data_IF_373363607564
#
_entry.id   IF_373363607564
#
_cell.length_a   1.000
_cell.length_b   1.000
_cell.length_c   1.000
_cell.angle_alpha   90.00
_cell.angle_beta   90.00
_cell.angle_gamma   90.00
#
_symmetry.space_group_name_H-M   'P 1'
#
loop_
_entity.id
_entity.type
_entity.pdbx_description
1 polymer ?
#
# COMPACT_ATOMS: atom_id res chain seq x y z
N UNK A 1 13.41 -21.26 -2.89
CA UNK A 1 14.12 -20.49 -1.99
C UNK A 1 13.33 -19.81 -0.62
N UNK A 2 12.72 -19.24 -0.86
CA UNK A 2 12.14 -18.54 0.27
C UNK A 2 11.52 -19.26 1.44
N UNK A 3 10.81 -20.55 1.07
CA UNK A 3 10.69 -21.31 2.17
C UNK A 3 11.65 -21.71 2.99
N UNK A 4 12.87 -22.03 2.22
CA UNK A 4 14.57 -22.48 2.82
C UNK A 4 15.31 -21.45 3.82
N UNK A 5 14.43 -20.31 3.14
CA UNK A 5 15.38 -19.12 3.99
C UNK A 5 14.74 -18.98 5.12
N UNK A 6 13.36 -18.63 4.82
CA UNK A 6 12.52 -19.46 6.48
C UNK A 6 12.78 -20.33 7.42
N UNK A 7 12.74 -21.38 6.75
CA UNK A 7 13.55 -22.32 7.84
C UNK A 7 15.08 -22.37 8.19
N UNK A 8 15.98 -21.93 7.35
CA UNK A 8 17.33 -21.47 8.22
C UNK A 8 16.77 -20.29 9.04
N UNK A 9 16.14 -19.05 9.14
CA UNK A 9 15.42 -18.29 10.15
C UNK A 9 15.15 -18.73 11.40
N UNK A 10 14.12 -19.81 11.10
CA UNK A 10 13.73 -20.40 12.34
C UNK A 10 14.39 -21.55 12.92
N UNK A 11 15.38 -22.31 12.06
CA UNK A 11 16.30 -22.99 12.77
C UNK A 11 17.20 -22.34 13.73
N UNK A 12 17.91 -21.14 12.91
CA UNK A 12 18.72 -20.41 13.78
C UNK A 12 18.38 -19.87 15.43
N UNK A 13 16.58 -19.10 15.41
CA UNK A 13 16.42 -18.72 16.42
C UNK A 13 16.04 -19.70 17.76
N UNK A 14 15.27 -20.86 16.94
CA UNK A 14 15.62 -21.85 17.80
C UNK A 14 16.54 -22.50 18.43
N UNK A 15 17.74 -22.55 17.67
CA UNK A 15 18.86 -23.36 18.59
C UNK A 15 19.63 -21.92 19.61
N UNK A 16 19.36 -20.88 19.01
CA UNK A 16 19.63 -19.65 19.86
C UNK A 16 18.39 -19.41 21.01
N UNK A 17 17.49 -20.25 21.23
CA UNK A 17 16.41 -19.75 22.09
C UNK A 17 16.56 -21.19 23.56
N UNK A 18 16.79 -21.79 22.51
CA UNK A 18 16.87 -23.38 23.32
C UNK A 18 15.73 -24.05 23.30
N UNK A 19 15.05 -23.31 22.41
CA UNK A 19 12.95 -24.00 22.25
C UNK A 19 12.64 -23.57 21.34
N UNK A 20 11.51 -24.18 20.44
CA UNK A 20 11.04 -23.95 19.12
C UNK A 20 10.70 -22.27 19.75
N UNK A 21 11.02 -21.61 18.30
CA UNK A 21 10.24 -19.86 17.72
C UNK A 21 9.35 -20.41 16.77
N UNK A 22 8.66 -19.70 16.99
CA UNK A 22 7.55 -20.38 15.79
C UNK A 22 7.50 -18.94 14.92
N UNK A 23 6.80 -19.02 14.17
CA UNK A 23 6.95 -17.81 12.72
C UNK A 23 6.32 -16.72 13.14
N UNK A 24 5.48 -16.40 14.15
CA UNK A 24 4.65 -15.34 14.89
C UNK A 24 5.32 -14.56 15.84
N UNK A 25 6.14 -15.61 16.89
CA UNK A 25 7.49 -15.11 17.60
C UNK A 25 8.80 -14.55 17.21
N UNK A 26 8.89 -14.77 15.40
CA UNK A 26 9.61 -14.08 14.87
C UNK A 26 9.28 -12.89 14.16
N UNK A 27 7.75 -12.92 13.82
CA UNK A 27 6.94 -11.69 13.21
C UNK A 27 7.04 -10.54 14.31
N UNK A 28 6.39 -10.88 15.64
CA UNK A 28 6.60 -10.04 17.06
C UNK A 28 7.42 -9.56 17.43
N UNK A 29 8.60 -9.87 17.15
CA UNK A 29 9.95 -9.78 17.65
C UNK A 29 10.38 -8.79 16.66
N UNK A 30 10.56 -9.11 15.39
CA UNK A 30 10.62 -8.28 14.20
C UNK A 30 9.86 -6.72 14.37
N UNK A 31 8.28 -6.67 14.61
CA UNK A 31 7.55 -5.87 14.74
C UNK A 31 7.95 -5.20 15.93
N UNK A 32 8.28 -5.65 17.03
CA UNK A 32 8.72 -4.62 18.06
C UNK A 32 9.84 -3.78 18.06
N UNK A 33 11.29 -4.61 17.11
CA UNK A 33 11.95 -3.52 16.74
C UNK A 33 12.15 -2.44 15.74
N UNK A 34 11.38 -2.91 14.84
CA UNK A 34 11.24 -1.58 13.53
C UNK A 34 10.25 -1.34 13.70
N UNK A 35 8.80 -1.22 14.04
CA UNK A 35 7.83 -1.45 14.15
C UNK A 35 6.48 -2.28 13.24
N UNK A 36 5.66 -2.01 12.61
CA UNK A 36 4.97 -2.76 11.86
C UNK A 36 4.20 -2.13 10.91
N UNK A 37 4.36 -2.42 9.36
CA UNK A 37 3.67 -1.58 8.20
C UNK A 37 2.25 -3.04 8.28
N UNK A 38 1.42 -2.04 8.83
CA UNK A 38 0.19 -2.95 8.13
C UNK A 38 -0.66 -2.31 6.90
N UNK A 39 -0.63 -3.51 6.28
CA UNK A 39 -0.52 -3.48 4.52
C UNK A 39 -2.07 -4.14 4.23
N UNK A 40 -2.74 -3.80 3.41
CA UNK A 40 -3.60 -4.20 2.67
C UNK A 40 -3.56 -3.65 1.05
N UNK A 41 -3.89 -4.90 0.20
CA UNK A 41 -4.57 -4.63 -1.44
C UNK A 41 -6.26 -4.40 -1.71
N UNK A 42 -6.53 -3.36 -1.88
CA UNK A 42 -8.23 -3.76 -2.47
C UNK A 42 -8.50 -3.48 -3.65
N UNK A 43 -8.63 -4.53 -4.86
CA UNK A 43 -8.49 -4.75 -6.33
C UNK A 43 -10.11 -4.23 -6.37
N UNK A 44 -10.73 -3.31 -7.62
CA UNK A 44 -11.81 -2.60 -7.91
C UNK A 44 -11.87 -3.42 -9.25
N UNK A 45 -11.95 -4.38 -9.55
CA UNK A 45 -11.91 -4.96 -10.74
C UNK A 45 -13.23 -5.01 -11.72
N UNK A 46 -13.08 -4.95 -12.94
CA UNK A 46 -14.15 -4.66 -13.51
C UNK A 46 -14.40 -3.30 -13.86
N UNK A 47 -14.12 -2.80 -13.63
CA UNK A 47 -14.27 -1.13 -13.67
C UNK A 47 -14.63 -1.12 -15.40
N UNK A 48 -15.23 0.34 -15.24
CA UNK A 48 -14.85 1.17 -16.95
C UNK A 48 -14.00 1.62 -17.38
N UNK A 49 -12.94 1.27 -17.85
CA UNK A 49 -11.87 1.93 -18.22
C UNK A 49 -11.32 3.19 -18.25
N UNK A 50 -12.20 4.19 -19.57
CA UNK A 50 -12.39 5.61 -20.13
C UNK A 50 -12.48 6.28 -18.62
N UNK A 51 -13.54 5.91 -17.87
CA UNK A 51 -13.75 6.74 -16.25
C UNK A 51 -12.50 6.54 -15.27
N UNK A 52 -11.86 5.00 -15.56
CA UNK A 52 -10.76 5.09 -14.12
C UNK A 52 -9.47 6.05 -14.53
N UNK A 53 -9.48 5.82 -16.01
CA UNK A 53 -8.41 6.89 -16.69
C UNK A 53 -8.74 8.01 -16.51
N UNK A 54 -9.47 8.74 -16.30
CA UNK A 54 -9.92 9.80 -15.83
C UNK A 54 -9.94 10.38 -14.35
N UNK A 55 -10.37 9.12 -13.83
CA UNK A 55 -9.99 9.39 -12.12
C UNK A 55 -8.96 9.36 -12.34
N UNK A 56 -7.75 8.38 -12.85
CA UNK A 56 -6.13 8.43 -12.30
C UNK A 56 -5.17 9.96 -13.02
N UNK A 57 -5.92 10.29 -14.44
CA UNK A 57 -5.13 11.55 -14.32
C UNK A 57 -5.87 12.67 -13.70
N UNK A 58 -6.68 12.86 -13.38
CA UNK A 58 -7.31 13.93 -12.47
C UNK A 58 -6.19 13.86 -10.85
N UNK A 59 -6.18 12.82 -10.62
CA UNK A 59 -5.50 12.40 -9.45
C UNK A 59 -3.43 13.11 -9.93
N UNK A 60 -3.14 12.59 -10.74
CA UNK A 60 -1.88 12.49 -11.99
C UNK A 60 -1.95 14.26 -11.99
N UNK A 61 -2.94 15.03 -12.84
CA UNK A 61 -2.59 16.74 -12.69
C UNK A 61 -2.66 17.35 -11.35
N UNK A 62 -3.08 16.71 -10.39
CA UNK A 62 -2.92 17.36 -9.13
C UNK A 62 -1.69 17.09 -8.34
N UNK A 63 -0.94 16.41 -9.12
CA UNK A 63 0.21 16.18 -7.93
C UNK A 63 1.10 16.55 -7.67
N UNK A 64 1.36 16.87 -6.62
CA UNK A 64 2.60 17.28 -5.52
C UNK A 64 1.56 18.65 -5.30
N UNK A 65 0.50 19.27 -5.39
CA UNK A 65 -0.33 20.21 -4.82
C UNK A 65 -0.97 19.88 -3.72
N UNK A 66 -0.76 18.10 -3.27
CA UNK A 66 -1.61 18.47 -1.97
C UNK A 66 -0.65 18.47 -0.46
N UNK A 67 0.88 18.46 -0.95
CA UNK A 67 2.42 18.22 0.20
C UNK A 67 1.98 19.29 1.23
N UNK A 68 1.92 18.85 2.57
CA UNK A 68 1.98 19.85 3.32
C UNK A 68 0.08 20.11 3.77
N UNK A 69 -0.33 19.65 3.28
CA UNK A 69 -2.06 19.63 3.20
C UNK A 69 -2.34 18.03 4.51
N UNK A 70 -3.66 18.14 5.60
CA UNK A 70 -3.89 17.17 6.27
C UNK A 70 -5.12 16.83 5.68
N UNK A 71 -5.26 15.95 5.54
CA UNK A 71 -6.51 14.69 5.56
C UNK A 71 -6.83 13.96 6.26
N UNK A 72 -8.32 14.08 7.14
CA UNK A 72 -8.65 13.16 8.10
C UNK A 72 -7.49 13.10 9.46
N UNK A 73 -6.54 14.08 9.61
CA UNK A 73 -5.83 13.86 10.68
C UNK A 73 -4.54 13.44 10.47
N UNK A 74 -3.91 12.93 8.94
CA UNK A 74 -2.59 12.68 8.18
C UNK A 74 -2.09 13.73 7.26
N UNK A 75 -1.02 14.27 7.72
CA UNK A 75 -0.68 15.06 7.09
C UNK A 75 0.50 14.27 5.51
N UNK A 76 0.38 14.75 4.20
CA UNK A 76 0.84 14.58 2.79
C UNK A 76 2.29 14.95 3.05
N UNK A 77 3.37 13.91 2.62
CA UNK A 77 4.86 14.69 2.43
C UNK A 77 4.90 14.49 1.48
N UNK A 78 4.81 13.17 0.65
CA UNK A 78 5.09 12.90 -0.94
C UNK A 78 3.53 13.13 -1.56
N UNK A 79 3.62 14.01 -2.81
CA UNK A 79 2.27 13.47 -3.30
C UNK A 79 2.70 13.59 -5.07
N UNK A 80 2.93 12.46 -5.43
CA UNK A 80 3.39 11.98 -7.19
C UNK A 80 3.19 11.25 -8.09
N UNK A 81 3.69 11.10 -9.27
CA UNK A 81 3.17 9.80 -10.06
C UNK A 81 4.57 9.15 -9.98
N UNK A 82 4.64 7.99 -9.70
CA UNK A 82 6.02 7.17 -9.54
C UNK A 82 6.77 7.09 -11.14
N UNK A 83 7.96 7.31 -10.91
CA UNK A 83 9.26 7.02 -12.17
C UNK A 83 10.29 6.34 -11.32
N UNK A 84 10.61 5.44 -12.32
CA UNK A 84 12.03 4.98 -12.17
C UNK A 84 12.75 4.56 -12.86
N UNK A 85 14.13 5.50 -13.04
CA UNK A 85 15.24 4.88 -13.96
C UNK A 85 16.19 3.88 -13.36
N UNK A 86 15.92 3.34 -14.46
CA UNK A 86 17.00 1.61 -13.74
C UNK A 86 18.77 1.80 -13.82
N UNK A 87 19.08 1.92 -12.59
CA UNK A 87 20.91 2.28 -12.83
C UNK A 87 21.68 1.30 -13.80
N UNK A 88 21.24 0.03 -14.08
CA UNK A 88 22.04 -0.73 -15.02
C UNK A 88 21.98 -0.49 -16.72
N UNK A 89 20.40 -0.66 -16.81
CA UNK A 89 20.46 -0.09 -18.30
C UNK A 89 19.81 1.39 -18.85
N UNK A 90 19.56 2.09 -17.65
CA UNK A 90 19.63 3.56 -17.47
C UNK A 90 17.80 3.40 -18.30
N UNK A 91 17.20 2.92 -18.55
CA UNK A 91 15.72 2.39 -18.71
C UNK A 91 14.65 3.35 -17.96
N UNK A 92 13.80 4.27 -18.22
CA UNK A 92 13.34 5.04 -17.20
C UNK A 92 11.47 4.48 -17.98
N UNK A 93 10.68 3.74 -15.90
CA UNK A 93 9.59 3.82 -16.38
C UNK A 93 8.95 4.64 -15.27
N UNK A 94 7.95 5.63 -16.25
CA UNK A 94 6.87 6.18 -15.86
C UNK A 94 5.39 5.90 -15.47
N UNK A 95 4.81 6.58 -15.25
CA UNK A 95 3.50 6.15 -14.72
C UNK A 95 3.28 4.86 -13.69
N UNK A 96 4.27 4.40 -13.30
CA UNK A 96 4.12 3.27 -12.33
C UNK A 96 3.12 3.01 -11.01
N UNK A 97 2.71 4.57 -11.00
CA UNK A 97 1.49 4.47 -9.74
C UNK A 97 1.69 6.19 -9.18
N UNK A 98 0.15 6.09 -8.82
CA UNK A 98 0.53 7.25 -8.04
C UNK A 98 0.58 7.33 -6.77
N UNK A 99 1.24 8.31 -5.71
CA UNK A 99 1.76 7.58 -4.47
C UNK A 99 1.10 9.11 -3.51
N UNK A 100 0.46 9.12 -1.94
CA UNK A 100 0.54 9.56 -1.44
C UNK A 100 1.15 8.90 -0.44
N UNK A 101 2.10 9.48 0.04
CA UNK A 101 3.06 9.22 1.81
C UNK A 101 2.69 10.33 2.67
N UNK A 102 2.31 9.42 3.65
CA UNK A 102 2.19 11.02 4.90
C UNK A 102 3.72 10.79 5.55
N UNK A 103 3.80 11.84 6.58
CA UNK A 103 4.78 12.25 7.84
C UNK A 103 5.09 11.21 8.48
N UNK A 104 4.37 10.45 9.01
CA UNK A 104 4.36 9.04 9.73
C UNK A 104 5.22 7.88 8.96
N UNK A 105 5.43 8.11 7.87
CA UNK A 105 5.51 6.83 6.86
C UNK A 105 4.50 6.17 5.95
N UNK A 106 3.47 6.45 6.33
CA UNK A 106 2.02 5.62 6.11
C UNK A 106 1.96 5.68 4.65
N UNK A 107 1.39 5.06 3.49
CA UNK A 107 1.01 5.64 2.12
C UNK A 107 -0.04 4.84 2.21
N UNK A 108 -0.81 5.48 0.67
CA UNK A 108 -1.70 4.93 -0.29
C UNK A 108 -1.24 5.34 -2.03
N UNK A 109 -1.00 4.12 -2.43
CA UNK A 109 -0.78 4.31 -3.80
C UNK A 109 -2.18 3.46 -4.53
N UNK A 110 -2.40 4.48 -5.62
CA UNK A 110 -3.23 3.81 -6.90
C UNK A 110 -2.43 3.46 -8.31
N UNK A 111 -3.05 2.42 -8.19
CA UNK A 111 -2.39 1.72 -9.75
C UNK A 111 -3.75 1.30 -10.64
N UNK A 112 -4.19 1.46 -11.75
CA UNK A 112 -4.52 0.99 -12.76
C UNK A 112 -4.36 -0.09 -13.74
N UNK A 113 -4.62 -1.32 -13.63
CA UNK A 113 -4.37 -2.70 -14.36
C UNK A 113 -5.36 -3.07 -15.47
N UNK A 114 -4.96 -3.33 -16.85
CA UNK A 114 -5.53 -3.95 -17.68
C UNK A 114 -5.53 -3.70 -19.06
N UNK A 115 -4.95 -4.36 -19.91
CA UNK A 115 -4.42 -4.65 -21.08
C UNK A 115 -5.34 -4.75 -21.95
N UNK A 116 -6.79 -4.86 -21.96
CA UNK A 116 -7.64 -5.32 -22.82
C UNK A 116 -9.16 -4.59 -22.89
N UNK A 117 -9.77 -5.22 -23.73
CA UNK A 117 -11.44 -4.58 -23.68
C UNK A 117 -12.24 -4.93 -22.30
N UNK A 118 -12.29 -6.02 -21.68
CA UNK A 118 -13.07 -6.49 -20.45
C UNK A 118 -12.94 -5.51 -19.46
N UNK A 119 -12.50 -4.27 -19.38
CA UNK A 119 -12.40 -3.30 -18.25
C UNK A 119 -10.84 -3.27 -18.19
N UNK A 120 -10.63 -2.44 -16.63
CA UNK A 120 -9.78 -2.22 -16.24
C UNK A 120 -9.74 -2.91 -14.27
N UNK A 121 -8.82 -2.98 -13.46
CA UNK A 121 -9.08 -2.97 -12.14
C UNK A 121 -7.89 -1.70 -11.76
N UNK A 122 -8.63 -0.89 -10.94
CA UNK A 122 -7.86 0.51 -9.77
C UNK A 122 -7.50 -0.84 -8.73
N UNK A 123 -6.21 -0.78 -8.46
CA UNK A 123 -5.39 -1.68 -7.09
C UNK A 123 -4.94 -0.39 -6.38
N UNK A 124 -5.70 -0.53 -5.02
CA UNK A 124 -5.71 0.43 -4.26
C UNK A 124 -4.48 -0.20 -2.96
N UNK A 125 -3.41 0.01 -2.59
CA UNK A 125 -2.57 -0.15 -1.79
C UNK A 125 -2.53 0.41 -0.66
N UNK A 126 -2.65 -0.22 0.46
CA UNK A 126 -2.70 0.35 1.52
C UNK A 126 -1.52 0.06 2.49
N UNK A 127 -1.07 1.11 2.98
CA UNK A 127 0.19 1.18 4.02
C UNK A 127 0.00 1.76 5.01
N UNK A 128 -0.03 1.09 6.61
CA UNK A 128 -0.28 2.17 7.84
C UNK A 128 1.04 1.95 8.59
N UNK A 129 2.14 2.79 8.68
CA UNK A 129 3.06 2.84 9.50
C UNK A 129 2.88 2.75 11.33
N UNK A 130 3.08 1.52 11.87
CA UNK A 130 2.55 1.91 13.06
C UNK A 130 4.09 1.51 13.79
N UNK A 131 4.68 2.90 14.80
CA UNK A 131 6.13 2.57 15.55
C UNK A 131 6.39 1.47 16.87
N UNK A 132 7.45 1.08 17.19
CA UNK A 132 7.51 -0.22 17.89
C UNK A 132 6.93 0.05 19.54
N UNK A 133 6.46 1.17 19.73
CA UNK A 133 5.43 1.38 20.74
C UNK A 133 4.14 1.49 20.98
N UNK A 134 4.01 1.75 19.73
CA UNK A 134 2.22 2.07 19.31
C UNK A 134 1.75 0.19 19.37
N UNK A 135 0.59 0.17 19.49
CA UNK A 135 -0.27 -1.08 19.35
C UNK A 135 0.45 -1.94 18.23
N UNK A 136 1.18 -3.03 17.96
CA UNK A 136 1.15 -3.72 17.19
C UNK A 136 0.48 -5.13 16.77
N UNK A 137 -0.05 -5.49 17.85
CA UNK A 137 -1.24 -6.57 17.60
C UNK A 137 -2.48 -6.49 16.70
N UNK A 138 -2.50 -5.32 16.06
CA UNK A 138 -4.20 -5.29 16.08
C UNK A 138 -4.34 -5.76 14.59
N UNK A 139 -5.53 -6.49 14.04
CA UNK A 139 -6.20 -6.43 12.91
C UNK A 139 -5.59 -5.64 11.87
N UNK A 140 -4.75 -6.23 10.43
CA UNK A 140 -4.54 -5.06 9.86
C UNK A 140 -5.47 -4.92 8.88
N UNK A 141 -6.71 -5.18 8.77
CA UNK A 141 -7.65 -4.76 8.18
C UNK A 141 -8.73 -3.23 8.61
N UNK A 142 -8.82 -3.79 10.03
CA UNK A 142 -9.08 -2.64 10.63
C UNK A 142 -7.86 -0.96 10.84
N UNK A 143 -7.26 -1.68 11.06
CA UNK A 143 -5.99 -0.41 10.82
C UNK A 143 -5.86 0.33 9.92
N UNK A 144 -6.22 -0.29 8.60
CA UNK A 144 -6.05 0.50 7.57
C UNK A 144 -7.30 1.06 7.03
N UNK A 145 -8.37 0.69 7.28
CA UNK A 145 -9.42 1.04 6.82
C UNK A 145 -9.67 3.08 7.04
N UNK A 146 -9.28 3.71 8.09
CA UNK A 146 -9.22 4.95 8.00
C UNK A 146 -8.21 5.51 6.66
N UNK A 147 -7.18 4.95 6.10
CA UNK A 147 -6.03 5.13 5.07
C UNK A 147 -7.22 4.80 4.07
N UNK A 148 -8.10 3.66 3.92
CA UNK A 148 -9.12 3.22 2.92
C UNK A 148 -10.23 4.65 2.73
N UNK A 149 -10.93 5.15 3.60
CA UNK A 149 -11.53 6.08 3.10
C UNK A 149 -10.76 8.34 3.25
N UNK A 150 -9.78 7.87 3.63
CA UNK A 150 -8.69 8.93 2.73
C UNK A 150 -8.66 8.60 1.31
N UNK A 151 -8.06 7.32 0.85
CA UNK A 151 -8.25 7.04 -0.35
C UNK A 151 -9.33 7.03 -1.35
N UNK A 152 -10.34 6.94 -0.56
CA UNK A 152 -12.18 7.46 -1.53
C UNK A 152 -11.88 8.85 -1.53
N UNK A 153 -12.14 9.33 -0.71
CA UNK A 153 -12.19 11.25 -0.43
C UNK A 153 -10.80 11.55 -1.54
N UNK A 154 -9.90 11.17 -1.78
CA UNK A 154 -8.37 11.46 -2.41
C UNK A 154 -8.83 11.28 -3.69
N UNK A 155 -9.41 10.01 -4.71
CA UNK A 155 -9.77 9.52 -5.78
C UNK A 155 -11.08 9.96 -6.78
N UNK A 156 -11.96 10.14 -5.54
CA UNK A 156 -13.33 10.12 -5.92
C UNK A 156 -13.52 9.07 -6.33
N UNK A 157 -13.16 7.55 -5.97
CA UNK A 157 -13.57 6.26 -7.09
C UNK A 157 -15.16 6.11 -6.96
N UNK A 158 -15.78 5.97 -5.98
CA UNK A 158 -16.98 5.50 -6.56
C UNK A 158 -17.94 6.61 -7.06
N UNK A 159 -17.47 7.60 -7.43
CA UNK A 159 -18.40 8.29 -8.70
C UNK A 159 -17.46 7.95 -9.88
N UNK A 160 -16.43 7.40 -10.00
CA UNK A 160 -16.10 6.92 -11.46
C UNK A 160 -15.98 5.96 -11.80
N UNK A 161 -16.25 4.85 -10.80
CA UNK A 161 -16.14 3.78 -11.28
C UNK A 161 -17.43 3.09 -10.50
N UNK A 162 -18.53 3.73 -10.20
CA UNK A 162 -19.75 3.38 -9.47
C UNK A 162 -19.68 2.46 -8.05
N UNK A 163 -18.04 1.72 -7.61
CA UNK A 163 -17.80 1.28 -6.54
C UNK A 163 -18.05 1.81 -5.11
N UNK A 164 -18.40 1.19 -4.04
CA UNK A 164 -18.10 1.66 -3.06
C UNK A 164 -17.41 0.86 -2.21
N UNK A 165 -17.10 -0.63 -2.63
CA UNK A 165 -16.34 -1.49 -2.01
C UNK A 165 -15.45 -2.66 -2.91
N UNK A 166 -14.21 -2.86 -2.61
CA UNK A 166 -13.17 -3.77 -3.56
C UNK A 166 -14.03 -5.11 -3.66
N UNK A 167 -13.69 -5.39 -5.20
CA UNK A 167 -14.03 -6.84 -5.43
C UNK A 167 -13.26 -7.90 -4.42
N UNK A 168 -12.05 -7.84 -4.63
CA UNK A 168 -11.09 -8.46 -3.64
C UNK A 168 -10.21 -7.80 -2.58
N UNK A 169 -10.18 -8.30 -1.68
CA UNK A 169 -9.17 -7.55 -0.66
C UNK A 169 -7.85 -8.62 -0.09
N UNK A 170 -6.83 -8.45 0.06
CA UNK A 170 -5.49 -8.98 0.51
C UNK A 170 -4.63 -8.01 1.34
#
# INVERSE_FOLDING_TARGET
WAVLAWMQIIAAKTSAAGKLVSVEDIANAHWKEYGRNYYARYDYEGVDKPQSEEMMKLMSDNSGNLVGQTIQGMEIAINDVFEYSDPVDLSVSKNQGLRFIFTDGSRIIFRLSGTGVAGATVRLYLEKYTDPSGDLGRDAFEVVKPLASIAMELSSLQTYTGRDTPTVIT
#
